data_IF_368044989137
#
_entry.id   IF_368044989137
#
_cell.length_a   1.000
_cell.length_b   1.000
_cell.length_c   1.000
_cell.angle_alpha   90.00
_cell.angle_beta   90.00
_cell.angle_gamma   90.00
#
_symmetry.space_group_name_H-M   'P 1'
#
loop_
_entity.id
_entity.type
_entity.pdbx_description
1 polymer ?
#
# COMPACT_ATOMS: atom_id res chain seq x y z
N UNK A 1 -1.80 -97.36 -23.04
CA UNK A 1 -3.01 -96.22 -21.88
C UNK A 1 -1.38 -95.85 -21.56
N UNK A 2 -2.14 -94.54 -22.05
CA UNK A 2 -1.22 -93.05 -21.10
C UNK A 2 -1.88 -92.42 -20.21
N UNK A 3 -1.99 -92.71 -18.95
CA UNK A 3 -2.70 -91.23 -17.97
C UNK A 3 -1.44 -90.38 -17.42
N UNK A 4 -1.30 -89.31 -17.72
CA UNK A 4 -0.48 -88.12 -16.79
C UNK A 4 -1.22 -88.09 -15.45
N UNK A 5 -0.22 -87.04 -14.67
CA UNK A 5 -0.50 -85.51 -14.84
C UNK A 5 0.95 -85.47 -13.71
N UNK A 6 1.44 -84.36 -13.92
CA UNK A 6 2.51 -83.53 -13.42
C UNK A 6 1.90 -82.66 -12.61
N UNK A 7 2.91 -82.06 -11.62
CA UNK A 7 2.58 -80.05 -11.29
C UNK A 7 2.36 -80.08 -9.85
N UNK A 8 2.77 -79.74 -9.25
CA UNK A 8 3.33 -78.21 -8.09
C UNK A 8 2.34 -78.35 -7.14
N UNK A 9 2.92 -78.40 -5.58
CA UNK A 9 2.29 -77.68 -4.65
C UNK A 9 2.85 -76.34 -5.02
N UNK A 10 1.24 -75.68 -4.52
CA UNK A 10 1.21 -74.17 -3.77
C UNK A 10 0.23 -74.14 -3.15
N UNK A 11 0.60 -73.98 -1.61
CA UNK A 11 -0.58 -73.78 -1.20
C UNK A 11 -1.12 -72.23 -1.10
N UNK A 12 -1.97 -72.08 -1.79
CA UNK A 12 -3.13 -70.98 -1.40
C UNK A 12 -3.67 -70.77 -0.16
N UNK A 13 -3.31 -69.67 0.35
CA UNK A 13 -4.33 -69.41 1.10
C UNK A 13 -5.63 -69.18 1.06
N UNK A 14 -7.17 -69.57 0.77
CA UNK A 14 -7.88 -69.34 0.62
C UNK A 14 -8.41 -68.12 0.16
N UNK A 15 -8.68 -67.37 -1.05
CA UNK A 15 -9.07 -66.43 -1.42
C UNK A 15 -10.47 -65.31 -0.31
N UNK A 16 -11.04 -66.76 0.30
CA UNK A 16 -11.80 -65.92 1.15
C UNK A 16 -11.59 -65.63 2.57
N UNK A 17 -10.68 -65.86 2.66
CA UNK A 17 -10.31 -65.34 3.94
C UNK A 17 -9.78 -64.04 4.10
N UNK A 18 -9.25 -63.58 3.08
CA UNK A 18 -9.01 -61.91 2.42
C UNK A 18 -9.92 -61.06 1.64
N UNK A 19 -11.55 -61.92 1.28
CA UNK A 19 -13.19 -61.21 1.13
C UNK A 19 -13.41 -60.92 2.66
N UNK A 20 -13.11 -61.78 3.50
CA UNK A 20 -13.98 -61.70 5.00
C UNK A 20 -13.82 -60.24 5.51
N UNK A 21 -11.92 -60.37 5.43
CA UNK A 21 -11.35 -59.05 6.27
C UNK A 21 -11.37 -57.68 5.46
N UNK A 22 -11.89 -58.01 4.11
CA UNK A 22 -11.95 -56.92 3.48
C UNK A 22 -13.36 -55.98 3.53
N UNK A 23 -14.44 -56.55 3.65
CA UNK A 23 -15.65 -56.61 4.07
C UNK A 23 -16.04 -55.63 4.90
N UNK A 24 -15.15 -56.69 6.41
CA UNK A 24 -15.67 -55.76 7.39
C UNK A 24 -14.75 -54.30 7.87
N UNK A 25 -13.59 -54.59 7.08
CA UNK A 25 -12.82 -52.98 6.70
C UNK A 25 -13.45 -51.86 5.89
N UNK A 26 -14.12 -52.53 4.78
CA UNK A 26 -14.87 -51.72 3.83
C UNK A 26 -16.21 -51.23 4.78
N UNK A 27 -16.56 -52.25 5.50
CA UNK A 27 -17.94 -51.41 6.35
C UNK A 27 -17.97 -50.81 7.59
N UNK A 28 -16.36 -50.66 7.97
CA UNK A 28 -16.02 -49.54 9.07
C UNK A 28 -15.31 -48.38 8.55
N UNK A 29 -14.45 -48.26 7.43
CA UNK A 29 -14.07 -47.48 6.78
C UNK A 29 -15.25 -45.92 6.99
N UNK A 30 -16.05 -46.13 6.62
CA UNK A 30 -17.37 -45.12 6.75
C UNK A 30 -17.23 -44.29 7.84
N UNK A 31 -17.53 -44.81 8.70
CA UNK A 31 -17.61 -44.98 9.82
C UNK A 31 -16.72 -43.79 10.77
N UNK A 32 -14.92 -44.59 10.42
CA UNK A 32 -13.97 -44.31 10.85
C UNK A 32 -13.64 -42.71 10.48
N UNK A 33 -13.95 -42.53 9.22
CA UNK A 33 -13.84 -41.09 8.35
C UNK A 33 -15.38 -40.32 9.03
N UNK A 34 -16.04 -41.08 9.55
CA UNK A 34 -17.03 -40.04 9.52
C UNK A 34 -16.92 -39.24 11.17
N UNK A 35 -16.04 -40.11 12.00
CA UNK A 35 -15.50 -40.07 13.25
C UNK A 35 -14.63 -38.92 13.49
N UNK A 36 -13.54 -39.17 12.43
CA UNK A 36 -11.97 -38.20 12.62
C UNK A 36 -12.85 -36.90 11.46
N UNK A 37 -13.52 -36.71 10.70
CA UNK A 37 -14.48 -35.65 10.34
C UNK A 37 -14.86 -34.85 11.19
N UNK A 38 -15.94 -35.63 12.54
CA UNK A 38 -16.59 -34.90 13.56
C UNK A 38 -15.22 -34.86 14.58
N UNK A 39 -14.36 -35.07 14.70
CA UNK A 39 -13.06 -34.90 15.35
C UNK A 39 -12.33 -33.53 14.92
N UNK A 40 -12.12 -33.57 13.86
CA UNK A 40 -11.78 -32.69 13.62
C UNK A 40 -12.30 -31.16 13.18
N UNK A 41 -13.70 -31.46 13.11
CA UNK A 41 -14.70 -30.58 13.36
C UNK A 41 -14.86 -29.81 14.72
N UNK A 42 -14.69 -30.57 15.52
CA UNK A 42 -14.87 -30.07 17.14
C UNK A 42 -13.49 -29.44 17.40
N UNK A 43 -12.38 -30.25 17.09
CA UNK A 43 -10.86 -28.90 17.30
C UNK A 43 -10.90 -28.03 16.79
N UNK A 44 -11.70 -27.61 15.54
CA UNK A 44 -11.76 -26.79 14.71
C UNK A 44 -12.44 -25.26 15.28
N UNK A 45 -13.54 -26.21 15.91
CA UNK A 45 -14.43 -25.22 16.58
C UNK A 45 -13.88 -24.81 18.06
N UNK A 46 -12.83 -25.25 18.77
CA UNK A 46 -12.28 -24.99 19.84
C UNK A 46 -10.98 -24.02 19.46
N UNK A 47 -10.31 -24.38 18.57
CA UNK A 47 -9.35 -23.25 18.34
C UNK A 47 -10.18 -21.88 17.77
N UNK A 48 -11.14 -21.93 17.09
CA UNK A 48 -11.79 -20.87 16.91
C UNK A 48 -12.44 -20.06 17.63
N UNK A 49 -12.66 -20.89 18.70
CA UNK A 49 -13.38 -20.00 20.15
C UNK A 49 -12.55 -19.64 21.11
N UNK A 50 -11.55 -20.26 21.14
CA UNK A 50 -9.91 -19.87 21.65
C UNK A 50 -8.83 -18.52 20.82
N UNK A 51 -9.13 -18.47 19.49
CA UNK A 51 -8.47 -17.18 19.09
C UNK A 51 -9.68 -16.21 18.93
N UNK A 52 -10.99 -16.50 19.12
CA UNK A 52 -11.87 -15.61 19.37
C UNK A 52 -11.44 -14.76 20.86
N UNK A 53 -10.99 -15.19 21.66
CA UNK A 53 -11.20 -14.96 23.11
C UNK A 53 -9.82 -14.27 22.99
N UNK A 54 -8.77 -14.62 22.37
CA UNK A 54 -7.50 -14.12 22.24
C UNK A 54 -7.44 -12.62 22.09
N UNK A 55 -8.24 -12.35 20.69
CA UNK A 55 -8.85 -11.03 19.31
C UNK A 55 -9.85 -10.28 20.64
N UNK A 56 -10.60 -10.87 21.30
CA UNK A 56 -11.71 -9.85 22.19
C UNK A 56 -10.61 -9.39 23.18
N UNK A 57 -9.81 -10.28 23.83
CA UNK A 57 -9.00 -9.84 24.91
C UNK A 57 -7.85 -8.57 24.81
N UNK A 58 -7.08 -8.91 23.13
CA UNK A 58 -6.51 -7.70 22.37
C UNK A 58 -6.85 -6.62 22.50
N UNK A 59 -8.23 -6.74 21.96
CA UNK A 59 -9.14 -5.83 21.76
C UNK A 59 -9.66 -4.66 22.66
N UNK A 60 -10.09 -5.47 23.94
CA UNK A 60 -10.17 -5.05 25.08
C UNK A 60 -8.80 -3.91 25.39
N UNK A 61 -7.65 -4.55 25.83
CA UNK A 61 -6.55 -3.94 26.15
C UNK A 61 -6.04 -2.61 24.73
N UNK A 62 -6.33 -2.27 24.12
CA UNK A 62 -6.22 -1.97 22.59
C UNK A 62 -6.95 -0.24 23.28
N UNK A 63 -8.55 -1.12 23.33
CA UNK A 63 -9.50 0.41 23.49
C UNK A 63 -8.85 1.19 24.87
N UNK A 64 -8.78 0.48 25.94
CA UNK A 64 -8.04 0.71 27.41
C UNK A 64 -7.10 1.68 26.59
N UNK A 65 -6.02 1.23 26.41
CA UNK A 65 -4.64 2.01 25.76
C UNK A 65 -5.27 3.57 25.10
N UNK A 66 -6.06 3.72 24.28
CA UNK A 66 -6.46 4.77 23.60
C UNK A 66 -6.84 5.79 24.17
N UNK A 67 -7.74 4.79 25.30
CA UNK A 67 -8.71 5.51 26.27
C UNK A 67 -7.62 6.63 27.20
N UNK A 68 -6.33 5.98 27.68
CA UNK A 68 -5.31 6.37 28.36
C UNK A 68 -4.76 7.70 27.63
N UNK A 69 -4.77 7.48 26.07
CA UNK A 69 -3.68 8.23 25.39
C UNK A 69 -4.58 9.55 25.27
N UNK A 70 -6.12 9.65 24.86
CA UNK A 70 -7.26 10.60 25.05
C UNK A 70 -6.89 11.84 25.99
N UNK A 71 -7.05 10.85 27.48
CA UNK A 71 -7.10 11.33 28.87
C UNK A 71 -5.79 12.25 28.55
N UNK A 72 -4.65 11.82 28.57
CA UNK A 72 -3.62 12.23 28.69
C UNK A 72 -3.33 13.31 28.07
N UNK A 73 -3.98 13.33 26.23
CA UNK A 73 -3.91 14.38 25.79
C UNK A 73 -4.50 15.58 25.89
N UNK A 74 -5.59 15.42 26.73
CA UNK A 74 -6.79 16.38 27.30
C UNK A 74 -6.28 16.68 28.01
N UNK A 75 -5.81 16.19 29.16
CA UNK A 75 -5.07 16.45 30.50
C UNK A 75 -4.11 18.07 30.17
N UNK A 76 -3.10 17.21 28.80
CA UNK A 76 -1.89 18.46 28.30
C UNK A 76 -2.35 19.55 27.55
N UNK A 77 -3.83 19.70 27.11
CA UNK A 77 -4.44 20.75 26.17
C UNK A 77 -4.95 21.49 27.34
N UNK A 78 -5.58 20.98 28.42
CA UNK A 78 -5.53 22.23 29.67
C UNK A 78 -4.50 22.38 30.47
N UNK A 79 -3.35 22.20 30.66
CA UNK A 79 -1.88 22.22 31.17
C UNK A 79 -1.80 23.45 30.44
N UNK A 80 -1.61 23.75 29.21
CA UNK A 80 -0.76 24.15 28.06
C UNK A 80 -1.74 25.55 28.15
N UNK A 81 -3.20 25.38 28.34
CA UNK A 81 -4.44 27.09 28.32
C UNK A 81 -3.83 27.45 29.54
N UNK A 82 -4.30 26.65 30.76
CA UNK A 82 -3.47 27.43 31.89
C UNK A 82 -2.50 28.14 32.53
N UNK A 83 -1.06 27.51 31.04
CA UNK A 83 0.38 28.64 31.24
C UNK A 83 -0.34 29.05 30.06
N UNK A 84 -1.03 29.10 29.13
CA UNK A 84 -1.07 30.73 28.27
C UNK A 84 -1.56 31.48 29.10
N UNK A 85 -2.59 31.23 30.07
CA UNK A 85 -3.45 32.47 31.25
C UNK A 85 -2.79 32.75 31.83
N UNK A 86 -1.51 31.68 32.34
CA UNK A 86 -0.89 32.51 33.72
C UNK A 86 0.63 33.24 32.88
N UNK A 87 0.49 33.69 31.42
CA UNK A 87 1.54 33.99 31.30
C UNK A 87 1.44 35.48 31.10
N UNK A 88 -0.12 35.49 30.20
CA UNK A 88 -0.91 36.33 30.03
C UNK A 88 -0.87 37.40 31.34
N UNK A 89 -1.42 37.14 31.79
CA UNK A 89 -1.38 37.66 33.77
C UNK A 89 -0.20 37.94 34.45
N UNK A 90 0.95 37.52 33.67
CA UNK A 90 2.10 38.44 34.59
C UNK A 90 2.59 38.89 33.33
N UNK A 91 2.55 39.20 32.38
CA UNK A 91 2.78 40.21 31.32
C UNK A 91 1.96 41.47 31.59
N UNK A 92 2.66 42.06 32.67
CA UNK A 92 1.81 43.48 33.02
C UNK A 92 1.14 44.39 31.48
N UNK A 93 0.39 45.52 32.01
CA UNK A 93 0.18 45.89 30.50
C UNK A 93 1.35 46.86 29.62
N UNK A 94 2.13 46.54 29.76
CA UNK A 94 3.46 46.77 28.72
C UNK A 94 3.06 46.18 27.30
N UNK A 95 2.79 45.23 27.06
CA UNK A 95 2.53 44.89 25.57
C UNK A 95 1.31 45.10 24.95
N UNK A 96 0.15 45.73 25.61
CA UNK A 96 -1.00 46.65 25.58
C UNK A 96 -0.58 47.61 24.74
N UNK A 97 0.47 48.19 25.01
CA UNK A 97 1.59 49.79 24.04
C UNK A 97 1.86 49.62 22.77
N UNK A 98 2.34 47.99 22.76
CA UNK A 98 2.95 47.71 21.51
C UNK A 98 1.82 47.01 20.70
N UNK A 99 0.59 46.39 20.86
CA UNK A 99 -0.32 46.24 20.02
C UNK A 99 -0.55 47.41 19.49
N UNK A 100 -0.72 48.62 20.10
CA UNK A 100 -1.76 49.53 19.64
C UNK A 100 -0.65 50.50 18.29
N UNK A 101 0.14 49.98 18.37
CA UNK A 101 1.26 50.43 17.23
C UNK A 101 1.55 49.56 15.93
N UNK A 102 0.50 48.09 15.83
CA UNK A 102 0.28 47.37 14.42
C UNK A 102 -0.78 46.96 14.26
N UNK A 103 -1.97 47.55 14.92
CA UNK A 103 -3.25 47.59 14.32
C UNK A 103 -4.00 48.91 13.73
N UNK A 104 -2.61 49.77 13.83
CA UNK A 104 -2.59 51.09 12.94
C UNK A 104 -2.24 51.20 11.54
N UNK A 105 -1.65 49.87 11.55
CA UNK A 105 -1.22 49.38 9.66
C UNK A 105 -2.11 48.48 9.05
N UNK A 106 -2.95 47.50 9.88
CA UNK A 106 -3.63 46.35 9.19
C UNK A 106 -5.23 47.73 8.46
N UNK A 107 -5.23 48.54 9.06
CA UNK A 107 -6.79 49.15 8.36
C UNK A 107 -6.34 49.80 7.31
N UNK A 108 -5.57 49.77 6.76
CA UNK A 108 -5.23 50.27 5.09
C UNK A 108 -5.34 49.61 4.26
N UNK A 109 -5.57 48.24 3.92
CA UNK A 109 -5.37 47.57 3.17
C UNK A 109 -7.01 46.74 2.42
N UNK A 110 -7.80 47.39 3.69
CA UNK A 110 -9.44 46.10 3.44
C UNK A 110 -10.35 47.40 3.31
N UNK A 111 -9.62 48.32 3.07
CA UNK A 111 -10.69 49.66 2.75
C UNK A 111 -10.94 50.15 1.24
N UNK A 112 -10.06 49.52 0.41
CA UNK A 112 -9.96 49.95 -1.22
C UNK A 112 -11.14 48.38 -1.71
N UNK A 113 -11.40 47.53 -1.35
CA UNK A 113 -12.33 46.53 -1.64
C UNK A 113 -13.75 46.60 -0.94
N UNK A 114 -14.31 47.53 -0.53
CA UNK A 114 -15.48 47.60 -0.09
C UNK A 114 -16.63 48.20 -0.92
N UNK A 115 -16.02 49.60 -1.47
CA UNK A 115 -16.88 50.20 -2.55
C UNK A 115 -16.64 49.79 -3.66
N UNK A 116 -17.98 48.43 -3.95
CA UNK A 116 -18.79 48.54 -5.10
C UNK A 116 -19.23 47.01 -5.35
N UNK A 117 -20.83 46.95 -4.85
CA UNK A 117 -21.62 46.27 -5.27
C UNK A 117 -22.73 46.79 -4.02
N UNK A 118 -24.08 47.66 -5.05
CA UNK A 118 -24.73 46.29 -5.60
C UNK A 118 -25.38 46.60 -7.18
N UNK A 119 -26.39 45.78 -8.13
CA UNK A 119 -27.35 45.45 -8.46
C UNK A 119 -27.78 46.35 -10.46
N UNK A 120 -27.47 45.24 -10.55
CA UNK A 120 -28.60 45.04 -11.34
C UNK A 120 -29.42 45.66 -12.40
N UNK A 121 -29.80 45.23 -13.59
CA UNK A 121 -30.82 45.17 -15.04
C UNK A 121 -30.76 46.25 -16.05
N UNK A 122 -30.89 46.16 -16.78
CA UNK A 122 -32.23 46.55 -18.10
C UNK A 122 -31.77 47.49 -19.31
N UNK A 123 -31.56 46.67 -20.48
CA UNK A 123 -31.87 47.50 -21.96
C UNK A 123 -30.32 48.22 -22.46
N UNK A 124 -30.66 46.75 -23.42
CA UNK A 124 -30.17 47.64 -25.24
C UNK A 124 -30.16 48.08 -25.93
N UNK A 125 -30.12 48.24 -27.24
CA UNK A 125 -29.00 47.16 -27.84
C UNK A 125 -27.91 48.05 -29.25
N UNK A 126 -27.45 47.52 -30.26
CA UNK A 126 -26.80 47.56 -31.56
C UNK A 126 -25.47 48.37 -32.05
N UNK A 127 -24.51 47.58 -32.96
CA UNK A 127 -24.90 46.73 -33.55
C UNK A 127 -23.43 46.74 -34.57
N UNK A 128 -23.17 45.59 -35.44
CA UNK A 128 -22.07 44.85 -35.28
C UNK A 128 -20.64 44.78 -36.07
N UNK A 129 -20.46 43.28 -35.91
CA UNK A 129 -19.84 42.88 -37.61
C UNK A 129 -17.90 43.16 -37.54
N UNK A 130 -17.23 42.81 -38.40
CA UNK A 130 -16.84 40.89 -39.05
C UNK A 130 -15.38 40.72 -39.25
N UNK A 131 -15.14 39.38 -38.71
CA UNK A 131 -14.29 38.59 -39.53
C UNK A 131 -13.01 38.51 -40.01
N UNK A 132 -12.33 37.29 -39.53
CA UNK A 132 -11.36 36.35 -39.45
C UNK A 132 -10.03 37.13 -39.94
N UNK A 133 -8.77 36.68 -39.30
CA UNK A 133 -7.82 36.09 -40.32
C UNK A 133 -6.46 35.93 -39.65
N UNK A 134 -5.70 34.85 -39.17
CA UNK A 134 -4.22 34.85 -38.57
C UNK A 134 -3.58 34.77 -40.32
N UNK A 135 -2.45 34.88 -40.39
CA UNK A 135 -0.86 35.16 -39.14
C UNK A 135 0.06 35.87 -39.52
N UNK A 136 0.82 35.80 -38.96
CA UNK A 136 2.74 36.08 -39.85
C UNK A 136 3.24 37.12 -38.78
N UNK A 137 4.34 37.54 -37.93
CA UNK A 137 5.59 37.73 -38.28
C UNK A 137 6.41 37.15 -38.72
N UNK A 138 7.32 37.18 -39.36
CA UNK A 138 9.29 36.88 -39.58
C UNK A 138 9.87 38.08 -39.42
N UNK A 139 10.81 37.67 -38.87
CA UNK A 139 12.16 39.04 -39.03
C UNK A 139 13.22 38.17 -39.33
N UNK A 140 13.75 37.97 -40.47
CA UNK A 140 14.83 36.72 -41.15
C UNK A 140 16.15 38.03 -41.43
N UNK A 141 17.16 37.12 -41.36
CA UNK A 141 18.70 37.37 -41.82
C UNK A 141 19.42 36.34 -42.39
N UNK A 142 19.60 36.97 -43.53
CA UNK A 142 20.36 36.02 -44.70
C UNK A 142 21.88 35.95 -45.07
N UNK A 143 22.58 34.92 -45.20
CA UNK A 143 23.59 35.26 -45.95
C UNK A 143 24.30 33.57 -45.56
N UNK A 144 24.23 32.23 -46.30
CA UNK A 144 24.81 32.15 -47.49
C UNK A 144 26.45 31.94 -47.10
N UNK A 145 27.23 31.07 -47.67
CA UNK A 145 27.29 29.88 -48.34
C UNK A 145 28.87 29.29 -48.28
N UNK A 146 29.20 27.61 -47.91
CA UNK A 146 29.63 27.09 -49.30
C UNK A 146 30.34 25.80 -48.43
N UNK A 147 29.94 24.62 -49.19
CA UNK A 147 31.54 23.31 -48.74
C UNK A 147 31.58 22.33 -47.86
N UNK A 148 30.93 20.89 -48.28
CA UNK A 148 31.43 19.77 -47.74
C UNK A 148 32.97 19.63 -48.15
N UNK A 149 33.61 18.28 -47.42
CA UNK A 149 32.97 17.02 -46.71
C UNK A 149 33.86 16.53 -45.37
N UNK A 150 33.62 15.85 -45.07
CA UNK A 150 33.85 14.21 -43.61
C UNK A 150 35.44 13.80 -44.58
N UNK A 151 36.32 12.92 -43.78
CA UNK A 151 35.73 12.63 -42.67
C UNK A 151 37.31 12.49 -41.88
N UNK A 152 36.62 11.84 -40.31
CA UNK A 152 37.91 11.10 -39.39
C UNK A 152 37.31 10.16 -38.14
N UNK A 153 37.46 9.08 -38.49
CA UNK A 153 37.35 8.19 -36.96
C UNK A 153 38.92 8.27 -36.22
N UNK A 154 38.42 7.51 -34.97
CA UNK A 154 39.76 6.86 -34.32
C UNK A 154 39.90 7.84 -32.34
N UNK A 155 39.13 7.38 -31.49
CA UNK A 155 39.66 6.72 -30.72
C UNK A 155 38.31 5.97 -29.85
N UNK A 156 39.44 4.69 -29.76
CA UNK A 156 38.53 3.73 -28.81
C UNK A 156 39.37 3.61 -27.86
N UNK A 157 38.52 2.86 -26.54
CA UNK A 157 39.22 2.27 -25.35
C UNK A 157 40.21 3.29 -24.17
N UNK A 158 39.55 2.95 -22.90
CA UNK A 158 38.97 2.03 -21.85
C UNK A 158 38.77 2.77 -20.41
N UNK A 159 37.55 2.10 -19.97
CA UNK A 159 37.64 1.96 -18.65
C UNK A 159 36.74 1.09 -18.28
N UNK A 160 36.60 0.14 -18.28
CA UNK A 160 36.20 -1.43 -17.47
C UNK A 160 36.27 -1.21 -16.02
N UNK A 161 35.40 -1.22 -15.38
CA UNK A 161 35.68 -2.20 -14.44
C UNK A 161 33.98 -2.03 -12.56
N UNK A 162 33.65 -2.74 -12.88
CA UNK A 162 32.58 -3.15 -11.79
C UNK A 162 30.70 -1.98 -11.57
N UNK A 163 30.06 -2.49 -12.70
CA UNK A 163 28.50 -2.52 -11.69
C UNK A 163 27.95 -3.69 -12.04
N UNK A 164 28.11 -4.32 -11.44
CA UNK A 164 26.94 -5.45 -11.17
C UNK A 164 25.98 -5.98 -10.46
N UNK A 165 24.98 -4.58 -10.89
CA UNK A 165 23.44 -4.44 -10.54
C UNK A 165 23.00 -3.56 -11.32
N UNK A 166 22.61 -3.70 -12.28
CA UNK A 166 21.81 -3.08 -13.18
C UNK A 166 21.07 -4.30 -13.64
N UNK A 167 20.50 -5.05 -13.00
CA UNK A 167 19.14 -5.66 -13.18
C UNK A 167 18.19 -4.65 -14.40
N UNK A 168 18.57 -5.49 -15.91
CA UNK A 168 17.65 -4.63 -16.82
C UNK A 168 16.04 -4.83 -16.32
N UNK A 169 15.08 -3.96 -17.00
CA UNK A 169 14.02 -4.40 -17.02
C UNK A 169 13.47 -5.19 -17.69
N UNK A 170 13.47 -6.40 -16.81
CA UNK A 170 12.50 -7.74 -16.92
C UNK A 170 11.44 -6.98 -16.96
N UNK A 171 10.12 -7.60 -17.82
CA UNK A 171 9.09 -7.10 -17.48
C UNK A 171 8.17 -7.15 -16.43
N UNK A 172 8.34 -6.37 -15.72
CA UNK A 172 7.79 -6.66 -14.20
C UNK A 172 6.41 -6.63 -14.12
N UNK A 173 6.10 -7.87 -14.34
CA UNK A 173 4.56 -7.97 -14.05
C UNK A 173 3.22 -7.71 -12.59
N UNK A 174 3.22 -6.73 -12.79
CA UNK A 174 2.19 -5.87 -11.58
C UNK A 174 0.75 -6.42 -11.47
N UNK A 175 0.57 -7.35 -11.96
CA UNK A 175 -0.79 -7.97 -11.88
C UNK A 175 -0.96 -8.65 -10.39
N UNK A 176 -2.43 -8.04 -10.10
CA UNK A 176 -2.85 -8.26 -8.84
C UNK A 176 -2.38 -9.21 -7.85
N UNK A 177 -2.66 -10.43 -8.27
CA UNK A 177 -2.40 -11.93 -8.26
C UNK A 177 -0.67 -11.78 -7.71
N UNK A 178 -0.12 -10.81 -8.05
CA UNK A 178 1.60 -11.16 -7.70
C UNK A 178 1.98 -10.19 -6.31
N UNK A 179 0.88 -9.34 -6.24
CA UNK A 179 1.05 -8.69 -5.13
C UNK A 179 0.20 -8.60 -3.48
N UNK A 180 -0.96 -9.16 -4.42
CA UNK A 180 -1.77 -9.18 -3.26
C UNK A 180 -1.94 -10.55 -2.26
N UNK A 181 -2.12 -10.33 -0.92
CA UNK A 181 -2.06 -11.39 -0.02
C UNK A 181 -3.26 -11.31 1.02
N UNK A 182 -4.19 -11.26 0.41
CA UNK A 182 -5.41 -10.04 1.62
C UNK A 182 -5.60 -11.15 2.75
N UNK A 183 -5.49 -12.84 2.57
CA UNK A 183 -5.91 -13.76 3.65
C UNK A 183 -4.54 -13.19 4.88
N UNK A 184 -3.47 -13.04 4.55
CA UNK A 184 -2.33 -12.86 5.59
C UNK A 184 -2.62 -11.05 6.42
N UNK A 185 -3.49 -11.56 7.71
CA UNK A 185 -3.42 -10.31 8.28
C UNK A 185 -2.27 -9.82 9.03
N UNK A 186 -1.62 -11.21 9.59
CA UNK A 186 -0.60 -10.72 10.75
C UNK A 186 0.69 -10.10 9.87
N UNK A 187 1.52 -9.01 10.66
CA UNK A 187 2.71 -8.66 10.55
C UNK A 187 3.67 -9.43 10.48
N UNK A 188 3.84 -10.12 10.64
CA UNK A 188 4.98 -11.14 11.68
C UNK A 188 5.05 -12.07 10.68
N UNK A 189 3.94 -13.02 10.25
CA UNK A 189 3.69 -13.85 9.18
C UNK A 189 4.24 -12.99 7.85
N UNK A 190 3.92 -11.74 7.31
CA UNK A 190 4.10 -10.99 6.19
C UNK A 190 5.59 -10.80 6.42
N UNK A 191 5.94 -10.37 7.43
CA UNK A 191 7.32 -10.31 7.22
C UNK A 191 8.65 -11.52 7.17
N UNK A 192 8.06 -12.87 7.51
CA UNK A 192 8.67 -14.13 7.24
C UNK A 192 8.85 -14.44 5.78
N UNK A 193 7.32 -13.55 4.81
CA UNK A 193 7.93 -14.10 3.56
C UNK A 193 8.25 -13.27 2.73
N UNK A 194 8.89 -11.76 3.33
CA UNK A 194 9.97 -11.36 2.84
C UNK A 194 11.29 -11.50 3.06
N UNK A 195 11.27 -12.43 3.75
CA UNK A 195 12.24 -12.98 4.32
C UNK A 195 13.33 -13.31 3.13
N UNK A 196 14.92 -12.69 3.34
CA UNK A 196 15.88 -12.92 1.95
C UNK A 196 15.32 -12.60 0.54
N UNK A 197 14.06 -11.64 0.56
CA UNK A 197 13.74 -10.84 -0.21
C UNK A 197 14.76 -9.31 -0.77
N UNK A 198 14.96 -9.22 -2.03
CA UNK A 198 15.66 -8.14 -2.59
C UNK A 198 15.09 -6.63 -1.96
N UNK A 199 15.62 -5.69 -1.86
CA UNK A 199 14.97 -4.03 -1.40
C UNK A 199 14.66 -3.97 -2.37
N UNK A 200 13.08 -3.49 -2.13
CA UNK A 200 12.13 -2.74 -2.83
C UNK A 200 10.92 -4.13 -2.97
N UNK A 201 11.09 -5.70 -2.83
CA UNK A 201 9.99 -6.51 -2.84
C UNK A 201 9.18 -5.97 -2.06
N UNK A 202 7.55 -6.47 -2.21
CA UNK A 202 6.42 -5.89 -1.54
C UNK A 202 5.09 -6.82 -1.69
N UNK A 203 4.43 -6.90 -0.72
CA UNK A 203 3.10 -7.33 -0.64
C UNK A 203 1.93 -6.20 0.29
N UNK A 204 0.66 -6.27 -0.78
CA UNK A 204 -0.32 -5.86 0.09
C UNK A 204 -1.02 -6.75 1.02
N UNK A 205 -2.09 -6.05 1.74
CA UNK A 205 -2.46 -7.45 2.69
C UNK A 205 -3.43 -6.54 2.77
N UNK A 206 -4.77 -7.32 4.15
CA UNK A 206 -5.70 -6.61 5.15
C UNK A 206 -4.76 -6.12 6.16
N UNK A 207 -5.47 -4.72 6.50
CA UNK A 207 -4.85 -4.62 8.07
C UNK A 207 -5.48 -5.06 9.35
N UNK A 208 -4.49 -5.91 10.05
CA UNK A 208 -4.84 -6.18 11.33
C UNK A 208 -5.61 -5.76 12.35
N UNK A 209 -4.76 -3.94 12.66
CA UNK A 209 -5.45 -3.22 13.39
C UNK A 209 -6.63 -2.06 13.08
N UNK A 210 -6.93 -2.26 11.99
CA UNK A 210 -7.88 -1.35 11.15
C UNK A 210 -8.63 -1.93 10.38
N UNK A 211 -9.71 -2.35 10.65
CA UNK A 211 -10.82 -3.44 9.88
C UNK A 211 -11.16 -2.72 8.36
N UNK A 212 -11.33 -3.42 7.28
CA UNK A 212 -11.52 -2.53 6.14
C UNK A 212 -10.98 -1.41 5.30
N UNK A 213 -9.56 -1.77 6.05
CA UNK A 213 -8.08 -0.94 5.65
C UNK A 213 -7.04 -1.95 5.33
N UNK A 214 -5.94 -1.43 4.43
CA UNK A 214 -5.16 -2.28 3.94
C UNK A 214 -3.37 -1.60 4.36
N UNK A 215 -2.54 -2.79 4.02
CA UNK A 215 -0.97 -2.27 4.28
C UNK A 215 -0.36 -2.88 3.37
N UNK A 216 0.48 -2.36 3.48
CA UNK A 216 2.21 -2.96 2.42
C UNK A 216 3.24 -3.15 3.15
N UNK A 217 3.38 -4.18 3.05
CA UNK A 217 4.78 -4.65 3.67
C UNK A 217 5.87 -4.77 2.56
N UNK A 218 6.74 -4.00 2.80
CA UNK A 218 8.46 -3.81 1.90
C UNK A 218 9.11 -4.20 2.13
N UNK A 219 10.14 -4.80 2.06
CA UNK A 219 11.49 -5.17 2.43
C UNK A 219 12.50 -4.31 2.01
N UNK A 220 12.76 -3.67 2.80
CA UNK A 220 14.31 -2.44 3.04
C UNK A 220 14.86 -2.21 3.89
N UNK A 221 16.36 -2.67 3.54
CA UNK A 221 17.17 -2.87 4.43
C UNK A 221 17.54 -4.04 5.05
N UNK A 222 17.45 -5.38 4.21
CA UNK A 222 17.09 -6.37 4.88
C UNK A 222 16.01 -6.64 6.43
N UNK A 223 15.43 -5.51 6.12
CA UNK A 223 14.10 -5.57 7.27
C UNK A 223 12.92 -4.81 6.73
N UNK A 224 11.49 -5.97 7.28
CA UNK A 224 10.11 -5.38 6.96
C UNK A 224 9.59 -3.89 7.28
N UNK A 225 9.18 -3.30 6.42
CA UNK A 225 8.19 -1.83 6.84
C UNK A 225 7.05 -2.62 6.24
N UNK A 226 6.63 -2.17 7.42
CA UNK A 226 4.64 -1.82 7.21
C UNK A 226 4.08 -0.90 7.06
N UNK A 227 3.24 -0.08 5.81
CA UNK A 227 3.11 1.36 5.67
C UNK A 227 1.39 0.99 5.69
N UNK A 228 0.65 1.62 6.06
CA UNK A 228 -0.62 1.89 6.25
C UNK A 228 -1.55 2.49 5.01
N UNK A 229 -2.34 1.65 4.81
CA UNK A 229 -3.16 2.24 3.36
C UNK A 229 -4.57 2.55 3.83
N UNK A 230 -4.54 4.15 3.89
CA UNK A 230 -5.98 4.64 4.22
C UNK A 230 -7.00 4.41 3.40
N UNK A 231 -8.46 4.64 3.62
CA UNK A 231 -9.31 5.16 2.55
C UNK A 231 -9.95 6.63 3.32
N UNK A 232 -10.05 7.20 2.48
CA UNK A 232 -10.23 8.45 2.94
C UNK A 232 -12.36 8.81 2.36
N UNK A 233 -13.37 9.47 2.82
CA UNK A 233 -14.57 9.67 2.76
C UNK A 233 -14.93 10.17 1.24
N UNK A 234 -13.70 10.22 0.71
CA UNK A 234 -14.24 10.71 -1.35
C UNK A 234 -14.41 8.61 -1.49
N UNK A 235 -13.76 7.83 -0.89
CA UNK A 235 -13.75 6.44 -1.87
C UNK A 235 -12.50 6.26 -2.00
N UNK A 236 -11.47 7.10 -2.12
CA UNK A 236 -10.10 7.14 -2.49
C UNK A 236 -9.32 6.71 -1.95
N UNK A 237 -7.94 5.79 -2.32
CA UNK A 237 -6.81 5.55 -0.95
C UNK A 237 -5.63 6.45 -1.08
N UNK A 238 -5.00 6.37 0.11
CA UNK A 238 -3.95 6.77 0.20
C UNK A 238 -2.80 5.70 1.03
N UNK A 239 -1.85 6.77 1.24
CA UNK A 239 -0.47 6.60 2.52
C UNK A 239 -0.78 7.71 3.71
N UNK A 240 -1.48 8.94 2.97
CA UNK A 240 -1.38 9.46 3.59
C UNK A 240 -3.44 10.22 3.34
N UNK A 241 -3.65 11.91 3.70
CA UNK A 241 -4.95 12.34 3.82
C UNK A 241 -5.49 13.14 2.08
N UNK A 242 -3.65 13.53 2.64
CA UNK A 242 -3.57 14.51 1.20
C UNK A 242 -2.92 13.82 0.30
N UNK A 243 -2.58 13.09 0.33
CA UNK A 243 -2.07 11.75 -1.54
C UNK A 243 -3.28 11.04 -1.57
N UNK A 244 -4.31 10.59 -1.20
CA UNK A 244 -5.54 9.74 -0.87
C UNK A 244 -6.40 10.34 -2.23
N UNK A 245 -5.39 9.89 -3.26
CA UNK A 245 -6.04 10.24 -4.69
C UNK A 245 -6.54 8.95 -5.84
N UNK A 246 -6.01 8.07 -5.38
CA UNK A 246 -6.18 6.72 -5.99
C UNK A 246 -7.21 5.85 -5.53
N UNK A 247 -8.05 5.49 -7.29
CA UNK A 247 -9.56 4.85 -7.08
C UNK A 247 -9.48 3.59 -6.83
N UNK A 248 -8.42 2.64 -7.31
CA UNK A 248 -8.33 1.52 -6.69
C UNK A 248 -6.51 0.94 -5.93
N UNK A 249 -6.43 0.35 -5.22
CA UNK A 249 -4.99 -0.32 -4.88
C UNK A 249 -3.64 -0.52 -6.20
N UNK A 250 -4.76 -1.09 -7.25
CA UNK A 250 -3.68 -1.59 -8.19
C UNK A 250 -3.10 0.37 -8.55
N UNK A 251 -3.89 1.16 -9.16
CA UNK A 251 -3.29 2.78 -9.49
C UNK A 251 -2.56 3.24 -8.50
N UNK A 252 -2.57 2.50 -7.02
CA UNK A 252 -1.78 2.92 -6.05
C UNK A 252 -0.62 2.42 -6.31
N UNK A 253 -0.77 1.00 -6.35
CA UNK A 253 0.62 0.44 -6.79
C UNK A 253 1.23 0.68 -8.13
N UNK A 254 1.24 1.20 -8.87
CA UNK A 254 1.33 1.80 -10.41
C UNK A 254 2.39 2.14 -9.75
N UNK A 255 1.60 3.62 -9.42
CA UNK A 255 2.50 5.22 -9.39
C UNK A 255 3.68 5.18 -8.34
N UNK A 256 3.33 4.14 -7.70
CA UNK A 256 4.70 4.46 -6.70
C UNK A 256 5.79 3.17 -6.85
N UNK A 257 5.92 2.58 -8.07
CA UNK A 257 6.27 1.60 -8.59
C UNK A 257 7.37 2.52 -9.98
N UNK A 258 5.91 3.01 -10.70
CA UNK A 258 6.83 3.74 -11.43
C UNK A 258 7.68 5.44 -11.66
N UNK A 259 6.35 5.94 -10.80
CA UNK A 259 6.95 7.75 -10.79
C UNK A 259 7.59 7.48 -9.37
N UNK A 260 6.22 7.41 -8.51
CA UNK A 260 6.78 8.18 -7.03
C UNK A 260 7.79 7.34 -6.15
N UNK A 261 8.69 7.85 -5.22
CA UNK A 261 9.37 7.14 -4.11
C UNK A 261 8.51 7.07 -3.27
N UNK A 262 8.92 6.52 -2.18
CA UNK A 262 8.07 6.63 -0.75
C UNK A 262 8.54 7.04 0.34
N UNK A 263 9.99 7.78 0.13
CA UNK A 263 10.11 8.90 0.47
C UNK A 263 10.07 10.10 0.99
N UNK A 264 8.61 10.79 -0.13
CA UNK A 264 8.13 11.59 -0.07
C UNK A 264 6.93 11.79 1.18
N UNK A 265 6.46 10.34 2.04
CA UNK A 265 6.08 10.12 3.20
C UNK A 265 6.43 9.47 4.05
N UNK A 266 7.80 9.37 3.91
CA UNK A 266 8.77 8.97 5.12
C UNK A 266 10.01 8.81 4.24
N UNK A 267 10.98 9.73 4.93
CA UNK A 267 12.59 9.74 4.35
C UNK A 267 13.33 8.08 4.37
N UNK A 268 12.69 8.07 5.49
CA UNK A 268 13.43 6.44 5.96
C UNK A 268 12.87 5.15 4.58
N UNK A 269 12.14 5.45 3.81
CA UNK A 269 11.55 4.69 3.10
C UNK A 269 11.93 4.86 1.64
N UNK A 270 13.53 4.65 1.54
CA UNK A 270 14.26 5.27 0.51
C UNK A 270 14.46 4.38 -0.99
N UNK A 271 13.24 3.63 -1.40
CA UNK A 271 12.79 2.85 -2.50
C UNK A 271 11.71 3.23 -2.89
N UNK A 272 10.68 2.32 -4.04
CA UNK A 272 9.88 2.12 -4.63
C UNK A 272 9.16 0.52 -4.59
N UNK A 273 8.21 0.21 -4.64
CA UNK A 273 7.47 -0.62 -5.17
C UNK A 273 8.29 -1.23 -6.26
N UNK A 274 9.02 -2.03 -6.01
CA UNK A 274 9.49 -2.87 -7.60
C UNK A 274 9.38 -3.93 -7.92
N UNK A 275 9.44 -5.21 -6.49
CA UNK A 275 8.85 -6.75 -7.24
C UNK A 275 7.74 -7.27 -6.53
N UNK A 276 6.50 -7.55 -6.73
CA UNK A 276 5.53 -7.92 -6.47
C UNK A 276 6.11 -8.70 -6.13
N UNK A 277 6.20 -9.61 -5.11
CA UNK A 277 6.27 -10.42 -3.56
C UNK A 277 6.34 -12.44 -4.63
N UNK A 278 5.36 -12.24 -5.76
CA UNK A 278 5.70 -13.68 -5.95
C UNK A 278 6.08 -13.65 -7.69
N UNK A 279 7.04 -12.30 -7.98
CA UNK A 279 7.57 -12.61 -8.50
C UNK A 279 9.08 -13.62 -8.17
N UNK A 280 9.68 -13.61 -7.31
CA UNK A 280 10.85 -14.23 -6.42
C UNK A 280 10.02 -15.73 -6.11
N UNK A 281 9.04 -15.80 -5.36
CA UNK A 281 8.37 -16.81 -4.78
C UNK A 281 6.81 -17.18 -5.29
N UNK A 282 7.10 -17.81 -6.19
CA UNK A 282 6.02 -18.58 -7.03
C UNK A 282 4.87 -19.01 -6.55
N UNK A 283 5.50 -19.55 -5.26
CA UNK A 283 4.58 -20.89 -4.62
C UNK A 283 4.32 -20.43 -3.36
N UNK A 284 4.47 -19.25 -2.87
CA UNK A 284 3.60 -18.82 -2.06
C UNK A 284 2.08 -18.27 -1.88
#
# INVERSE_FOLDING_TARGET
>A
MRITVDTQDQQQIPDYVNCSMQTEFDAFYPQLQYQEKHETAMVKKVSDEEEHKEQHMIMKGLTEIIRKLKAKREKQKTQNYEEQQKIENSAGPSILQGQKLLDGNATNLNEKKQQELPQRCDVFPEKPSIISSKPVAEHRNVAQSVTDPSPSSDLQRLDDISDSTRQECDDIDLSEENWWFGSITDRDAAAILLKDCPDGTFLLRNSFFYPGTYSITLSLDCKPRHIHIIQVASGCYGLTEENAIYRTLKDLVQDYHDTDTLQKHNRHLATKLVYPLRFFKKNV
#
